data_IF_697459035832
#
_entry.id   IF_697459035832
#
_cell.length_a   1.000
_cell.length_b   1.000
_cell.length_c   1.000
_cell.angle_alpha   90.00
_cell.angle_beta   90.00
_cell.angle_gamma   90.00
#
_symmetry.space_group_name_H-M   'P 1'
#
loop_
_entity.id
_entity.type
_entity.pdbx_description
1 polymer ?
#
# COMPACT_ATOMS: atom_id res chain seq x y z
N UNK A 1 -8.18 -24.93 -0.12
CA UNK A 1 -7.70 -26.06 -0.93
C UNK A 1 -7.05 -27.19 -0.45
N UNK A 2 -7.25 -28.34 -0.36
CA UNK A 2 -6.71 -29.52 0.19
C UNK A 2 -5.74 -29.99 -0.87
N UNK A 3 -4.60 -30.76 -0.91
CA UNK A 3 -3.70 -31.19 -2.09
C UNK A 3 -4.12 -32.63 -1.80
N UNK A 4 -3.98 -33.07 -2.93
CA UNK A 4 -3.92 -34.66 -3.57
C UNK A 4 -3.01 -34.89 -2.78
N UNK A 5 -3.58 -36.58 -1.78
CA UNK A 5 -1.92 -36.98 -0.87
C UNK A 5 -1.38 -37.59 -1.89
N UNK A 6 -2.02 -38.07 -3.77
CA UNK A 6 -1.07 -38.80 -4.19
C UNK A 6 0.26 -37.62 -4.50
N UNK A 7 0.17 -36.31 -4.69
CA UNK A 7 1.13 -35.63 -5.00
C UNK A 7 1.81 -35.40 -4.18
N UNK A 8 2.06 -36.11 -2.92
CA UNK A 8 3.22 -35.57 -1.66
C UNK A 8 4.66 -36.72 -1.93
N UNK A 9 3.76 -37.95 -2.79
CA UNK A 9 5.11 -39.53 -2.87
C UNK A 9 5.63 -38.83 -4.48
N UNK A 10 5.06 -37.99 -5.51
CA UNK A 10 5.47 -38.17 -6.72
C UNK A 10 6.92 -37.32 -6.71
N UNK A 11 7.80 -37.54 -7.49
CA UNK A 11 8.92 -36.75 -8.33
C UNK A 11 8.70 -36.87 -9.66
N UNK A 12 9.37 -36.24 -10.12
CA UNK A 12 9.49 -35.28 -11.35
C UNK A 12 11.03 -36.05 -11.63
N UNK A 13 11.16 -35.52 -13.08
CA UNK A 13 12.77 -36.53 -14.11
C UNK A 13 13.63 -36.19 -13.01
N UNK A 14 13.28 -34.83 -12.77
CA UNK A 14 14.85 -34.26 -11.55
C UNK A 14 14.94 -34.78 -10.62
N UNK A 15 14.11 -35.81 -9.69
CA UNK A 15 13.74 -35.53 -8.08
C UNK A 15 13.16 -34.34 -7.81
N UNK A 16 12.61 -33.72 -8.18
CA UNK A 16 12.00 -32.35 -7.51
C UNK A 16 10.40 -33.11 -7.00
N UNK A 17 10.21 -33.05 -5.51
CA UNK A 17 9.36 -33.13 -5.44
C UNK A 17 8.43 -31.94 -5.10
N UNK A 18 7.14 -32.08 -4.86
CA UNK A 18 6.03 -30.90 -4.86
C UNK A 18 6.34 -29.99 -3.87
N UNK A 19 7.22 -29.86 -2.89
CA UNK A 19 7.29 -29.04 -2.35
C UNK A 19 8.86 -27.93 -3.25
N UNK A 20 9.79 -28.65 -4.11
CA UNK A 20 11.00 -28.01 -5.06
C UNK A 20 9.72 -27.40 -5.56
N UNK A 21 9.12 -27.92 -6.89
CA UNK A 21 8.05 -27.48 -7.62
C UNK A 21 7.03 -26.01 -7.13
N UNK A 22 6.72 -26.05 -5.72
CA UNK A 22 6.39 -24.91 -4.99
C UNK A 22 6.94 -23.88 -5.09
N UNK A 23 8.83 -23.99 -4.88
CA UNK A 23 9.67 -23.27 -4.51
C UNK A 23 10.22 -22.44 -6.07
N UNK A 24 9.94 -22.92 -7.10
CA UNK A 24 10.54 -22.80 -8.22
C UNK A 24 9.18 -21.52 -8.73
N UNK A 25 10.18 -20.25 -8.98
CA UNK A 25 8.95 -19.25 -9.64
C UNK A 25 9.51 -19.80 -11.16
N UNK A 26 8.21 -20.24 -12.10
CA UNK A 26 7.68 -20.41 -13.20
C UNK A 26 7.98 -19.58 -13.98
N UNK A 27 8.22 -19.84 -15.66
CA UNK A 27 7.79 -18.56 -16.63
C UNK A 27 6.76 -17.95 -16.80
N UNK A 28 5.51 -18.86 -16.10
CA UNK A 28 4.43 -18.22 -16.23
C UNK A 28 3.90 -17.20 -15.32
N UNK A 29 4.28 -15.84 -15.62
CA UNK A 29 3.76 -15.06 -14.40
C UNK A 29 2.41 -15.84 -13.53
N UNK A 30 1.88 -16.77 -12.94
CA UNK A 30 0.75 -17.35 -12.72
C UNK A 30 -0.50 -16.51 -11.75
N UNK A 31 0.08 -14.81 -11.31
CA UNK A 31 -0.86 -14.03 -10.64
C UNK A 31 -0.90 -12.74 -11.34
N UNK A 32 -1.77 -11.81 -12.07
CA UNK A 32 -1.80 -10.71 -12.68
C UNK A 32 -1.88 -9.61 -11.69
N UNK A 33 -0.79 -10.08 -10.69
CA UNK A 33 -0.71 -8.93 -9.60
C UNK A 33 -0.04 -7.77 -9.62
N UNK A 34 -0.39 -6.50 -9.59
CA UNK A 34 -0.04 -5.17 -9.99
C UNK A 34 1.59 -5.58 -9.04
N UNK A 35 2.70 -4.96 -9.42
CA UNK A 35 4.05 -4.75 -8.53
C UNK A 35 4.36 -6.15 -8.13
N UNK A 36 6.32 -6.21 -8.54
CA UNK A 36 7.19 -7.70 -8.21
C UNK A 36 6.98 -7.54 -6.65
N UNK A 37 7.05 -6.64 -5.98
CA UNK A 37 6.72 -6.83 -3.90
C UNK A 37 5.19 -7.51 -3.49
N UNK A 38 4.07 -7.45 -4.44
CA UNK A 38 3.19 -8.18 -4.14
C UNK A 38 3.29 -9.67 -4.80
N UNK A 39 3.55 -9.88 -5.58
CA UNK A 39 4.05 -11.22 -6.35
C UNK A 39 4.67 -11.74 -5.29
N UNK A 40 5.95 -10.92 -4.75
CA UNK A 40 7.08 -11.77 -3.84
C UNK A 40 5.88 -12.70 -2.52
N UNK A 41 5.11 -11.40 -2.57
CA UNK A 41 4.47 -12.07 -1.01
C UNK A 41 3.44 -13.42 -1.28
N UNK A 42 3.13 -13.10 -2.17
CA UNK A 42 1.86 -14.33 -2.65
C UNK A 42 2.99 -15.57 -2.81
N UNK A 43 3.93 -15.62 -3.63
CA UNK A 43 4.99 -16.42 -4.03
C UNK A 43 5.78 -17.53 -2.50
N UNK A 44 5.54 -16.14 -1.26
CA UNK A 44 6.27 -16.99 0.33
C UNK A 44 4.93 -17.52 0.57
N UNK A 45 3.88 -17.02 0.57
CA UNK A 45 2.26 -17.76 1.10
C UNK A 45 2.09 -18.99 0.21
N UNK A 46 2.41 -18.86 -0.58
CA UNK A 46 2.42 -19.91 -1.38
C UNK A 46 2.98 -21.34 -0.70
N UNK A 47 4.35 -21.11 -1.33
CA UNK A 47 5.33 -21.62 -0.30
C UNK A 47 5.28 -22.22 0.80
N UNK A 48 4.64 -21.67 1.46
CA UNK A 48 4.09 -21.86 3.17
C UNK A 48 3.10 -22.65 3.07
N UNK A 49 1.93 -22.97 2.19
CA UNK A 49 0.52 -23.13 1.96
C UNK A 49 1.05 -24.61 1.74
N UNK A 50 2.08 -24.86 0.42
CA UNK A 50 2.30 -26.18 0.21
C UNK A 50 2.82 -27.00 1.57
N UNK A 51 4.24 -25.97 1.94
CA UNK A 51 4.86 -26.69 3.06
C UNK A 51 3.68 -26.83 4.42
N UNK A 52 3.22 -26.32 4.61
CA UNK A 52 1.74 -26.71 5.83
C UNK A 52 0.82 -28.04 5.28
N UNK A 53 0.68 -28.17 4.55
CA UNK A 53 -0.22 -29.45 3.36
C UNK A 53 0.46 -30.69 3.43
N UNK A 54 2.05 -30.58 3.65
CA UNK A 54 2.71 -31.83 3.77
C UNK A 54 2.90 -32.51 4.50
N UNK A 55 2.73 -34.04 5.04
CA UNK A 55 3.69 -34.40 6.37
C UNK A 55 4.84 -34.08 6.66
N UNK A 56 5.39 -34.43 7.63
CA UNK A 56 6.76 -33.86 7.97
C UNK A 56 7.64 -34.59 7.77
N UNK A 57 7.39 -36.29 7.04
CA UNK A 57 8.54 -37.06 6.37
C UNK A 57 8.94 -36.73 5.12
N UNK A 58 8.21 -35.70 4.33
CA UNK A 58 8.35 -35.82 3.18
C UNK A 58 9.50 -33.84 2.98
N UNK A 59 9.46 -33.28 4.06
CA UNK A 59 10.37 -32.22 4.14
C UNK A 59 11.99 -32.00 3.72
N UNK A 60 12.44 -33.77 4.05
CA UNK A 60 13.90 -33.53 4.13
C UNK A 60 13.97 -34.41 2.64
N UNK A 61 13.89 -34.21 1.60
CA UNK A 61 14.13 -35.08 0.14
C UNK A 61 15.27 -33.43 -0.53
N UNK A 62 15.94 -34.11 -0.84
CA UNK A 62 17.17 -33.30 -1.80
C UNK A 62 16.68 -33.81 -3.39
N UNK A 63 16.77 -32.47 -4.42
CA UNK A 63 16.95 -32.97 -5.33
C UNK A 63 18.02 -33.59 -6.00
N UNK A 64 18.25 -34.07 -7.47
CA UNK A 64 19.07 -35.21 -7.85
C UNK A 64 20.26 -34.10 -8.11
N UNK A 65 20.28 -32.81 -7.83
CA UNK A 65 21.32 -32.26 -7.68
C UNK A 65 21.84 -31.56 -6.14
N UNK A 66 21.12 -32.47 -5.15
CA UNK A 66 21.52 -32.37 -4.11
C UNK A 66 20.87 -30.87 -3.20
N UNK A 67 19.78 -30.33 -3.83
CA UNK A 67 19.59 -28.87 -3.44
C UNK A 67 18.12 -28.98 -2.44
N UNK A 68 17.89 -28.65 -1.78
CA UNK A 68 16.78 -28.02 -1.01
C UNK A 68 15.77 -27.39 -1.34
N UNK A 69 14.52 -27.46 -1.35
CA UNK A 69 13.25 -26.93 -1.96
C UNK A 69 13.63 -25.14 -1.19
N UNK A 70 14.28 -24.89 0.01
CA UNK A 70 14.64 -23.59 0.19
C UNK A 70 15.26 -22.99 -1.00
N UNK A 71 16.50 -23.79 -0.66
CA UNK A 71 17.36 -22.93 -1.75
C UNK A 71 16.96 -23.03 -2.79
N UNK A 72 16.58 -23.33 -3.80
CA UNK A 72 15.71 -23.41 -5.01
C UNK A 72 15.12 -21.96 -4.75
N UNK A 73 14.17 -21.55 -3.72
CA UNK A 73 13.12 -20.25 -3.54
C UNK A 73 13.65 -19.25 -4.05
N UNK A 74 14.75 -19.22 -2.47
CA UNK A 74 15.91 -18.24 -2.63
C UNK A 74 16.66 -17.60 -4.44
N UNK A 75 17.05 -19.11 -4.72
CA UNK A 75 18.30 -18.45 -6.59
C UNK A 75 17.08 -17.99 -7.18
N UNK A 76 15.36 -18.85 -7.08
CA UNK A 76 15.13 -18.95 -8.40
C UNK A 76 13.83 -17.09 -8.08
N UNK A 77 13.74 -16.91 -6.88
CA UNK A 77 13.18 -15.52 -6.34
C UNK A 77 13.91 -14.31 -6.43
N UNK A 78 15.57 -14.40 -6.38
CA UNK A 78 16.43 -13.62 -6.26
C UNK A 78 16.00 -12.20 -7.00
N UNK A 79 15.67 -12.15 -8.48
CA UNK A 79 15.65 -11.06 -9.37
C UNK A 79 14.16 -10.47 -8.75
N UNK A 80 12.70 -11.45 -8.49
CA UNK A 80 12.05 -10.94 -7.98
C UNK A 80 11.98 -9.63 -6.64
N UNK A 81 13.10 -10.41 -5.72
CA UNK A 81 13.60 -9.96 -4.50
C UNK A 81 13.67 -8.29 -5.29
N UNK A 82 14.68 -8.42 -5.92
CA UNK A 82 15.17 -6.87 -6.34
C UNK A 82 14.20 -6.15 -7.08
N UNK A 83 13.32 -6.40 -7.62
CA UNK A 83 12.46 -5.71 -8.45
C UNK A 83 11.34 -5.45 -7.59
N UNK A 84 10.82 -6.30 -6.44
CA UNK A 84 9.87 -5.92 -5.64
C UNK A 84 10.47 -4.92 -4.30
N UNK A 85 11.72 -5.16 -4.10
CA UNK A 85 12.26 -4.45 -3.28
C UNK A 85 12.32 -2.65 -3.88
N UNK A 86 12.66 -2.61 -5.43
CA UNK A 86 12.57 -1.41 -5.94
C UNK A 86 11.29 -1.17 -6.26
N UNK A 87 10.68 -1.56 -6.57
CA UNK A 87 8.98 -1.17 -6.51
C UNK A 87 8.53 -0.62 -5.62
N UNK A 88 9.35 -1.13 -4.36
CA UNK A 88 8.88 -0.61 -2.76
C UNK A 88 9.13 0.51 -2.24
N UNK A 89 10.41 0.67 -2.32
CA UNK A 89 11.18 1.68 -2.44
C UNK A 89 10.37 3.56 -3.55
N UNK A 90 10.68 2.91 -4.61
CA UNK A 90 9.84 4.00 -5.48
C UNK A 90 8.62 4.24 -5.44
N UNK A 91 7.88 3.68 -4.86
CA UNK A 91 6.62 3.94 -4.25
C UNK A 91 6.20 4.48 -3.05
N UNK A 92 7.40 4.16 -1.84
CA UNK A 92 6.85 4.95 -1.12
C UNK A 92 7.72 5.97 -0.95
N UNK A 93 8.90 6.54 -1.86
CA UNK A 93 9.51 7.83 -2.01
C UNK A 93 9.02 8.76 -2.57
N UNK A 94 8.02 8.06 -3.71
CA UNK A 94 6.58 9.11 -3.96
C UNK A 94 5.63 9.57 -3.45
N UNK A 95 4.84 8.14 -2.57
CA UNK A 95 4.41 8.62 -1.82
C UNK A 95 4.68 9.70 -0.87
N UNK A 96 5.99 9.05 0.06
CA UNK A 96 6.23 10.34 0.61
C UNK A 96 6.55 11.87 0.43
N UNK A 97 6.70 12.31 -0.97
CA UNK A 97 6.44 13.33 -1.50
C UNK A 97 5.01 14.04 -1.24
N UNK A 98 3.85 13.26 -1.64
CA UNK A 98 2.79 13.51 -1.69
C UNK A 98 2.33 13.59 0.09
N UNK A 99 2.83 12.96 0.79
CA UNK A 99 2.77 13.09 1.84
C UNK A 99 3.15 14.05 3.19
N UNK A 100 4.35 14.47 2.49
CA UNK A 100 5.26 16.24 3.08
C UNK A 100 4.48 17.13 2.17
N UNK A 101 3.89 17.25 0.99
CA UNK A 101 3.10 18.48 0.56
C UNK A 101 1.78 18.54 1.49
N UNK A 102 1.22 17.46 1.51
CA UNK A 102 -0.13 17.43 2.34
C UNK A 102 0.32 18.57 4.04
N UNK A 103 1.17 17.94 4.40
CA UNK A 103 1.91 18.22 5.63
C UNK A 103 2.15 19.59 5.76
N UNK A 104 2.99 20.04 4.57
CA UNK A 104 3.37 21.41 4.62
C UNK A 104 1.97 22.60 4.19
N UNK A 105 0.88 22.21 3.14
CA UNK A 105 -0.23 22.54 3.14
C UNK A 105 -1.19 23.06 4.77
N UNK A 106 -1.01 21.63 5.17
CA UNK A 106 -1.79 21.50 6.67
C UNK A 106 -1.43 22.64 7.77
N UNK A 107 -0.19 22.37 7.69
CA UNK A 107 1.00 23.41 8.49
C UNK A 107 0.62 24.72 8.29
N UNK A 108 0.67 25.24 6.96
CA UNK A 108 0.29 26.25 6.59
C UNK A 108 -0.83 26.89 6.84
N UNK A 109 -2.11 25.96 6.77
CA UNK A 109 -3.62 26.61 7.26
C UNK A 109 -3.73 26.63 8.22
N UNK A 110 -3.11 25.91 9.39
CA UNK A 110 -3.07 25.92 10.35
C UNK A 110 -2.46 27.34 10.99
N UNK A 111 -1.28 27.15 10.53
CA UNK A 111 -0.55 28.92 10.78
C UNK A 111 -1.12 30.02 10.09
N UNK A 112 -2.03 29.94 9.08
CA UNK A 112 -2.88 31.15 8.64
C UNK A 112 -4.63 30.95 9.01
N UNK A 113 -4.73 31.14 10.36
CA UNK A 113 -6.00 30.55 10.32
C UNK A 113 -7.06 32.13 10.00
N UNK A 114 -7.99 31.17 9.27
CA UNK A 114 -8.95 32.61 8.27
C UNK A 114 -9.63 32.99 9.50
N UNK A 115 -9.70 34.43 9.00
CA UNK A 115 -9.93 35.74 10.05
C UNK A 115 -9.07 35.89 10.87
N UNK A 116 -8.04 35.83 11.43
CA UNK A 116 -6.74 36.08 12.10
C UNK A 116 -6.86 35.84 13.84
N UNK A 117 -6.59 36.11 14.30
CA UNK A 117 -6.88 36.78 16.00
C UNK A 117 -7.13 37.98 16.19
N UNK A 118 -8.18 38.00 17.27
CA UNK A 118 -8.66 39.39 17.73
C UNK A 118 -7.44 39.81 18.45
N UNK A 119 -7.26 41.24 18.38
CA UNK A 119 -5.91 41.84 18.83
C UNK A 119 -6.20 42.17 20.38
N UNK A 120 -7.14 42.18 20.97
CA UNK A 120 -7.70 42.68 22.37
C UNK A 120 -7.53 40.88 23.48
N UNK A 121 -8.14 39.77 22.56
CA UNK A 121 -8.16 38.57 23.44
C UNK A 121 -7.26 37.78 22.70
N UNK A 122 -6.55 37.50 22.14
CA UNK A 122 -5.83 36.76 21.65
C UNK A 122 -6.55 35.58 20.80
N UNK A 123 -7.88 35.30 20.69
CA UNK A 123 -8.37 34.30 20.25
C UNK A 123 -8.57 34.35 18.89
N UNK A 124 -9.40 33.36 18.32
CA UNK A 124 -9.56 33.56 17.10
C UNK A 124 -10.99 34.07 16.68
N UNK A 125 -10.82 35.11 15.70
CA UNK A 125 -11.81 36.09 15.06
C UNK A 125 -13.40 35.46 14.96
N UNK A 126 -13.44 33.74 14.31
CA UNK A 126 -14.17 33.03 14.13
C UNK A 126 -14.64 31.89 14.83
N UNK A 127 -14.17 32.00 16.69
CA UNK A 127 -14.18 31.25 16.90
C UNK A 127 -15.71 30.60 17.12
N UNK A 128 -16.87 31.24 17.12
CA UNK A 128 -17.55 30.90 17.23
C UNK A 128 -18.38 30.40 16.11
N UNK A 129 -18.01 30.09 14.84
CA UNK A 129 -18.91 29.49 13.62
C UNK A 129 -18.15 27.82 13.93
N UNK A 130 -19.55 26.97 13.35
CA UNK A 130 -19.21 25.69 13.45
C UNK A 130 -18.10 25.31 12.38
N UNK A 131 -18.15 25.74 11.35
CA UNK A 131 -16.95 25.72 10.14
C UNK A 131 -15.23 26.44 10.35
N UNK A 132 -15.16 26.79 11.35
CA UNK A 132 -13.77 27.39 11.95
C UNK A 132 -13.58 25.91 12.62
N UNK A 133 -14.44 25.58 13.89
CA UNK A 133 -13.98 24.31 14.19
C UNK A 133 -13.68 22.99 13.47
N UNK A 134 -14.46 22.64 12.06
CA UNK A 134 -14.38 21.78 11.28
C UNK A 134 -13.12 22.17 10.45
N UNK A 135 -12.34 23.49 10.11
CA UNK A 135 -11.68 23.65 9.58
C UNK A 135 -9.92 23.30 10.48
N UNK A 136 -10.09 23.71 11.90
CA UNK A 136 -9.14 23.54 12.72
C UNK A 136 -8.55 21.96 12.74
N UNK A 137 -9.97 21.53 13.27
CA UNK A 137 -9.85 20.06 13.65
C UNK A 137 -9.33 19.10 12.41
N UNK A 138 -10.04 19.45 11.67
CA UNK A 138 -9.77 18.56 10.17
C UNK A 138 -8.49 18.84 9.93
N UNK A 139 -7.95 19.96 9.71
CA UNK A 139 -6.88 20.48 9.28
C UNK A 139 -5.09 20.08 10.38
N UNK A 140 -5.83 19.31 11.58
CA UNK A 140 -4.74 19.02 12.26
C UNK A 140 -4.59 17.56 12.32
N UNK A 141 -5.90 16.99 12.14
CA UNK A 141 -6.12 15.44 11.68
C UNK A 141 -5.29 15.13 10.08
N UNK A 142 -5.32 16.00 9.43
CA UNK A 142 -4.76 15.86 8.00
C UNK A 142 -3.35 15.48 8.20
N UNK A 143 -2.17 16.99 8.66
CA UNK A 143 -0.97 16.95 9.60
C UNK A 143 -0.97 15.67 10.04
N UNK A 144 -1.37 15.66 11.24
CA UNK A 144 -0.59 14.39 11.89
C UNK A 144 -1.14 12.83 10.93
N UNK A 145 -2.17 12.54 10.59
CA UNK A 145 -2.09 11.38 9.67
C UNK A 145 -0.87 11.34 8.26
N UNK A 146 -0.16 12.51 7.93
CA UNK A 146 0.37 12.89 6.50
C UNK A 146 1.71 12.58 7.45
N UNK A 147 2.20 13.12 8.83
CA UNK A 147 3.34 12.48 9.55
C UNK A 147 3.31 11.48 9.47
N UNK A 148 2.14 10.50 9.80
CA UNK A 148 2.65 9.35 10.21
C UNK A 148 2.64 8.66 9.24
N UNK A 149 1.74 8.97 8.21
CA UNK A 149 2.17 8.12 6.79
C UNK A 149 3.94 8.55 5.98
N UNK A 150 4.42 9.63 6.66
CA UNK A 150 5.44 9.80 6.01
C UNK A 150 6.67 8.30 7.33
N UNK A 151 6.57 8.43 8.83
CA UNK A 151 7.15 7.33 9.08
C UNK A 151 7.10 6.18 8.56
N UNK A 152 6.10 5.95 8.10
CA UNK A 152 5.84 4.42 7.47
C UNK A 152 6.57 4.27 6.19
N UNK A 153 6.11 5.55 5.32
CA UNK A 153 7.32 5.16 4.31
C UNK A 153 8.53 5.59 4.41
N UNK A 154 9.12 6.16 4.60
CA UNK A 154 10.73 6.45 5.54
C UNK A 154 10.73 4.87 6.40
N UNK A 155 10.30 4.33 6.80
CA UNK A 155 10.30 2.94 7.23
C UNK A 155 10.43 2.05 6.32
N UNK A 156 9.84 2.05 5.28
CA UNK A 156 10.10 1.25 4.38
C UNK A 156 11.80 1.33 3.83
N UNK A 157 11.38 2.80 3.17
CA UNK A 157 12.97 3.41 2.35
C UNK A 157 14.70 2.60 2.87
N UNK A 158 14.38 2.55 4.58
CA UNK A 158 14.95 2.22 5.39
C UNK A 158 15.55 0.85 5.58
N UNK A 159 14.64 0.10 5.17
CA UNK A 159 14.57 -1.26 5.26
C UNK A 159 15.59 -2.19 4.55
N UNK A 160 15.96 -3.13 5.05
CA UNK A 160 16.67 -3.96 4.51
C UNK A 160 16.46 -4.68 3.07
N UNK A 161 14.81 -4.96 3.06
CA UNK A 161 14.15 -5.09 2.27
C UNK A 161 14.48 -7.03 1.85
N UNK A 162 14.96 -7.39 3.04
CA UNK A 162 14.77 -8.85 3.10
C UNK A 162 14.06 -9.80 2.28
N UNK A 163 14.08 -11.27 1.97
CA UNK A 163 12.76 -11.76 1.45
C UNK A 163 12.06 -12.31 2.61
N UNK A 164 12.42 -12.27 4.19
CA UNK A 164 11.19 -12.67 4.80
C UNK A 164 10.30 -11.66 5.29
N UNK A 165 10.83 -10.31 5.18
CA UNK A 165 10.21 -9.00 5.34
C UNK A 165 8.85 -9.00 4.30
N UNK A 166 9.03 -9.10 3.18
CA UNK A 166 7.60 -9.44 1.81
C UNK A 166 6.67 -10.24 2.79
N UNK A 167 6.76 -11.40 3.29
CA UNK A 167 5.68 -12.05 3.79
C UNK A 167 4.58 -10.92 4.08
N UNK A 168 5.33 -10.55 5.52
CA UNK A 168 3.77 -9.88 6.21
C UNK A 168 4.45 -8.03 6.51
N UNK A 169 5.56 -7.89 7.13
CA UNK A 169 6.12 -6.85 7.70
C UNK A 169 6.28 -5.76 6.59
N UNK A 170 7.05 -5.86 5.46
CA UNK A 170 6.90 -4.46 4.20
C UNK A 170 5.29 -4.25 4.10
N UNK A 171 4.41 -5.67 3.05
CA UNK A 171 3.32 -4.95 2.76
C UNK A 171 2.43 -4.54 4.15
N UNK A 172 2.21 -4.75 5.18
CA UNK A 172 2.00 -3.77 6.70
C UNK A 172 2.16 -2.72 6.86
N UNK A 173 3.92 -2.11 6.72
CA UNK A 173 3.92 -0.97 6.77
C UNK A 173 3.62 -0.27 5.25
N UNK A 174 3.74 -0.66 4.06
CA UNK A 174 2.55 -0.19 3.09
C UNK A 174 1.53 0.24 2.91
N UNK A 175 0.73 -0.84 3.67
CA UNK A 175 -0.77 -0.42 3.95
C UNK A 175 -0.85 0.46 4.89
N UNK A 176 -0.50 0.39 5.80
CA UNK A 176 -0.63 1.22 7.09
C UNK A 176 -0.29 2.64 6.59
N UNK A 177 0.81 3.18 5.71
CA UNK A 177 0.81 3.96 5.52
C UNK A 177 0.35 4.77 4.28
N UNK A 178 0.02 3.79 3.33
CA UNK A 178 -1.23 4.57 2.63
C UNK A 178 -2.57 4.75 3.00
N UNK A 179 -3.21 3.94 4.37
CA UNK A 179 -4.32 4.35 4.92
C UNK A 179 -4.28 5.25 5.82
N UNK A 180 -2.91 5.77 6.03
CA UNK A 180 -2.90 6.71 6.92
C UNK A 180 -2.94 8.16 5.63
N UNK A 181 -1.79 7.93 4.48
CA UNK A 181 -2.04 8.90 3.64
C UNK A 181 -3.53 9.85 2.76
N UNK A 182 -4.39 8.07 2.74
CA UNK A 182 -5.82 8.66 2.23
C UNK A 182 -6.83 9.70 3.08
N UNK A 183 -6.23 8.92 3.93
CA UNK A 183 -7.34 9.22 5.55
C UNK A 183 -6.77 10.90 5.49
N UNK A 184 -6.00 11.10 5.70
CA UNK A 184 -5.04 12.81 5.01
C UNK A 184 -5.63 13.26 4.21
N UNK A 185 -5.79 13.11 2.83
CA UNK A 185 -5.80 13.77 2.19
C UNK A 185 -7.75 14.22 2.45
N UNK A 186 -8.45 13.00 2.42
CA UNK A 186 -9.88 13.27 3.07
C UNK A 186 -10.13 14.53 3.88
N UNK A 187 -9.08 14.84 5.14
CA UNK A 187 -9.24 15.64 6.07
C UNK A 187 -8.73 16.46 5.91
N UNK A 188 -7.91 17.01 4.66
CA UNK A 188 -7.31 17.86 3.99
C UNK A 188 -8.32 18.54 3.28
N UNK A 189 -9.10 17.86 2.20
CA UNK A 189 -10.61 18.68 1.36
C UNK A 189 -11.52 18.60 2.48
N UNK A 190 -11.78 18.17 3.45
CA UNK A 190 -12.93 18.22 4.41
C UNK A 190 -12.67 19.70 4.77
N UNK A 191 -11.21 19.84 5.64
CA UNK A 191 -10.24 21.32 5.72
C UNK A 191 -10.48 22.71 4.96
N UNK A 192 -10.21 21.98 3.82
CA UNK A 192 -10.51 22.76 2.85
C UNK A 192 -11.44 23.69 2.35
N UNK A 193 -12.61 22.80 2.30
CA UNK A 193 -14.00 23.24 2.24
C UNK A 193 -14.80 23.80 3.51
N UNK A 194 -14.35 23.50 4.30
CA UNK A 194 -14.69 24.30 5.64
C UNK A 194 -13.90 25.54 5.76
N UNK A 195 -12.93 26.08 5.47
CA UNK A 195 -12.23 27.47 5.18
C UNK A 195 -12.63 27.78 4.59
N UNK A 196 -13.11 27.22 3.12
CA UNK A 196 -13.40 27.98 2.21
C UNK A 196 -14.48 28.75 2.12
N UNK A 197 -15.58 28.02 3.04
CA UNK A 197 -16.85 28.75 3.24
C UNK A 197 -16.39 30.17 3.66
N UNK A 198 -15.36 30.55 4.62
CA UNK A 198 -15.01 32.17 4.48
C UNK A 198 -14.89 32.90 3.78
N UNK A 199 -14.08 32.62 2.67
CA UNK A 199 -13.78 33.37 1.89
C UNK A 199 -15.14 33.56 0.52
N UNK A 200 -15.90 32.38 0.04
CA UNK A 200 -17.11 32.82 -0.55
C UNK A 200 -17.97 33.45 -0.17
N UNK A 201 -18.39 34.32 0.92
CA UNK A 201 -19.30 35.09 1.69
C UNK A 201 -19.10 36.29 0.93
N UNK A 202 -20.71 36.31 -0.45
CA UNK A 202 -21.26 37.42 -1.18
C UNK A 202 -20.89 37.91 -2.40
N UNK A 203 -19.64 37.97 -3.08
CA UNK A 203 -19.39 38.28 -4.49
C UNK A 203 -18.93 37.16 -5.28
N UNK A 204 -18.36 36.44 -5.29
CA UNK A 204 -17.68 35.21 -6.01
C UNK A 204 -18.48 33.71 -6.42
N UNK A 205 -19.46 33.59 -5.98
CA UNK A 205 -20.22 32.38 -6.06
C UNK A 205 -20.23 31.60 -7.80
N UNK A 206 -20.37 32.39 -8.45
CA UNK A 206 -20.48 31.80 -10.11
C UNK A 206 -18.60 31.77 -10.54
N UNK A 207 -18.12 32.36 -10.02
CA UNK A 207 -16.49 32.25 -10.39
C UNK A 207 -15.92 31.37 -10.12
N UNK A 208 -16.17 30.97 -8.85
CA UNK A 208 -15.34 29.97 -8.20
C UNK A 208 -15.77 28.39 -8.57
N UNK A 209 -17.16 28.07 -8.46
CA UNK A 209 -17.58 26.81 -9.45
C UNK A 209 -16.80 25.87 -10.83
N UNK A 210 -16.28 27.04 -11.68
CA UNK A 210 -15.08 26.19 -12.68
C UNK A 210 -14.04 25.85 -12.36
N UNK A 211 -13.54 27.42 -11.21
CA UNK A 211 -12.25 27.15 -10.14
C UNK A 211 -11.94 25.80 -9.86
N UNK A 212 -12.84 25.23 -8.44
CA UNK A 212 -13.48 23.86 -8.23
C UNK A 212 -13.07 22.65 -8.57
N UNK A 213 -14.01 23.08 -10.21
CA UNK A 213 -13.99 22.03 -11.01
C UNK A 213 -12.63 21.33 -11.97
N UNK A 214 -12.38 22.74 -12.00
CA UNK A 214 -10.66 22.76 -12.16
C UNK A 214 -9.47 21.88 -11.29
N UNK A 215 -9.70 22.52 -9.91
CA UNK A 215 -9.23 22.32 -9.20
C UNK A 215 -9.78 20.67 -8.19
N UNK A 216 -10.33 19.92 -8.59
CA UNK A 216 -10.97 18.53 -8.57
C UNK A 216 -10.15 17.76 -9.67
N UNK A 217 -10.25 17.89 -10.40
CA UNK A 217 -9.57 17.64 -11.74
C UNK A 217 -8.43 16.54 -11.15
N UNK A 218 -7.04 16.70 -10.84
CA UNK A 218 -6.07 16.39 -10.51
C UNK A 218 -6.27 15.32 -9.05
N UNK A 219 -7.35 15.74 -8.33
CA UNK A 219 -7.12 15.15 -7.14
C UNK A 219 -7.89 13.76 -7.55
N UNK A 220 -8.81 13.89 -8.09
CA UNK A 220 -10.33 12.88 -8.43
C UNK A 220 -9.64 11.57 -9.60
N UNK A 221 -8.66 12.09 -10.50
CA UNK A 221 -7.54 11.47 -11.29
C UNK A 221 -6.41 11.19 -10.39
N UNK A 222 -5.71 11.72 -9.63
CA UNK A 222 -5.07 10.58 -8.35
C UNK A 222 -5.79 9.76 -7.49
N UNK A 223 -7.18 9.75 -6.92
CA UNK A 223 -7.62 8.95 -6.52
C UNK A 223 -7.88 7.82 -7.56
N UNK A 224 -8.20 8.14 -8.96
CA UNK A 224 -8.65 7.04 -10.05
C UNK A 224 -7.44 5.60 -10.02
N UNK A 225 -6.52 6.81 -9.93
CA UNK A 225 -5.43 5.78 -10.26
C UNK A 225 -4.53 5.11 -9.08
N UNK A 226 -4.61 5.50 -7.82
CA UNK A 226 -4.24 5.19 -6.50
C UNK A 226 -5.36 4.44 -5.63
N UNK A 227 -6.61 4.25 -6.49
CA UNK A 227 -7.06 3.50 -5.27
C UNK A 227 -7.33 1.61 -5.63
N UNK A 228 -6.69 1.86 -6.96
CA UNK A 228 -6.65 0.04 -7.01
C UNK A 228 -5.55 -0.68 -6.65
N UNK A 229 -4.70 0.25 -6.27
CA UNK A 229 -3.20 -0.04 -5.74
C UNK A 229 -3.70 -0.46 -4.32
N UNK A 230 -4.60 -0.25 -3.96
CA UNK A 230 -4.69 0.25 -2.06
C UNK A 230 -5.80 -1.23 -2.47
N UNK A 231 -7.11 -1.30 -3.23
CA UNK A 231 -7.97 -2.24 -2.86
C UNK A 231 -7.34 -3.78 -3.21
N UNK A 232 -6.11 -3.57 -4.01
CA UNK A 232 -4.99 -4.90 -4.67
C UNK A 232 -4.29 -5.11 -2.84
N UNK A 233 -4.14 -4.43 -2.69
CA UNK A 233 -2.62 -4.64 -1.18
C UNK A 233 -4.03 -5.12 -0.26
N UNK A 234 -5.01 -4.41 -0.12
CA UNK A 234 -6.22 -4.67 0.98
C UNK A 234 -6.56 -6.53 0.61
N UNK A 235 -6.93 -6.88 -0.32
CA UNK A 235 -7.44 -7.94 -0.89
C UNK A 235 -6.18 -8.81 -0.79
N UNK A 236 -4.79 -8.50 -1.14
CA UNK A 236 -4.04 -9.52 -0.93
C UNK A 236 -3.29 -9.69 0.63
N UNK A 237 -3.51 -8.52 0.85
CA UNK A 237 -3.82 -8.77 2.69
C UNK A 237 -4.65 -9.67 3.32
N UNK A 238 -6.21 -10.00 2.97
CA UNK A 238 -7.69 -10.36 3.53
C UNK A 238 -7.58 -11.91 3.09
N UNK A 239 -7.03 -12.09 1.49
CA UNK A 239 -7.16 -13.68 0.97
C UNK A 239 -6.19 -14.51 2.06
N UNK A 240 -6.68 -15.71 2.75
CA UNK A 240 -5.55 -16.34 3.03
C UNK A 240 -5.14 -17.22 2.76
N UNK A 241 -5.41 -17.80 1.53
CA UNK A 241 -5.14 -19.27 -0.17
C UNK A 241 -5.21 -18.25 -1.24
N UNK A 242 -3.78 -18.68 -1.83
CA UNK A 242 -3.37 -18.20 -3.39
C UNK A 242 -4.70 -18.82 -4.06
N UNK A 243 -5.84 -17.98 -5.10
CA UNK A 243 -6.83 -19.13 -6.00
C UNK A 243 -5.39 -19.17 -7.03
N UNK A 244 -4.39 -19.90 -7.27
CA UNK A 244 -3.85 -20.18 -8.56
C UNK A 244 -5.22 -20.29 -9.38
N UNK A 245 -5.22 -19.11 -10.09
CA UNK A 245 -6.19 -19.04 -11.39
C UNK A 245 -5.49 -19.41 -12.77
N UNK A 246 -5.43 -21.07 -12.61
CA UNK A 246 -4.76 -21.27 -13.86
C UNK A 246 -6.26 -21.45 -15.21
N UNK A 247 -6.89 -20.21 -14.92
CA UNK A 247 -8.01 -19.73 -16.04
C UNK A 247 -7.16 -19.39 -17.23
N UNK A 248 -6.85 -19.97 -18.31
CA UNK A 248 -6.24 -19.71 -19.67
C UNK A 248 -7.63 -19.26 -20.19
N UNK A 249 -8.42 -17.65 -20.51
CA UNK A 249 -9.05 -17.23 -21.27
C UNK A 249 -8.73 -17.43 -22.46
N UNK A 250 -8.36 -18.25 -23.23
CA UNK A 250 -8.49 -17.67 -24.63
C UNK A 250 -9.88 -17.83 -24.92
N UNK A 251 -9.63 -15.94 -25.45
CA UNK A 251 -10.06 -15.92 -26.38
C UNK A 251 -9.84 -14.02 -26.26
#
# INVERSE_FOLDING_TARGET
>A
MKLPEFLFHQLDDQGNSIMHLAAMNGELEPWRIPGAALQMQWEIRWYKHVMHSIPPLCFAHNNNKGETPRKIFKQTHEKLIKEGSYWLIKTSESCSVIAALIAAVAFATSATMPGGLDDKTGHPVLEDHIAFDVFSITSLVALCLSITALVFFLAIITSRCQEREFKITLPRKLLMGLSSLFASIVAMLVSFCAGHTFILREKLKYAAVPIYAVACIPVAFFAVAQLPLYFDILWTTLVKVPLRSYKVFHQ
#
